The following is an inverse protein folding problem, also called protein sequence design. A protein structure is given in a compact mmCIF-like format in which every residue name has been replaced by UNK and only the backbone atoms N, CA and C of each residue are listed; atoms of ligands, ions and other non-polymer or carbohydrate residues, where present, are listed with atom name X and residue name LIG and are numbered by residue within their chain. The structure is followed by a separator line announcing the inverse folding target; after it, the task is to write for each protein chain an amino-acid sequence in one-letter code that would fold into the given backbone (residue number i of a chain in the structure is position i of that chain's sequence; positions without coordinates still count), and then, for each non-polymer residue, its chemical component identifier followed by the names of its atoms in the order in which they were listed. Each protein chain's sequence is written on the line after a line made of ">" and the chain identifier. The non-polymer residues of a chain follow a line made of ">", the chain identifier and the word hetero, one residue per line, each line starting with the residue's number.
data_IF_230456296312
#
_entry.id   IF_230456296312
#
_cell.length_a   1.000
_cell.length_b   1.000
_cell.length_c   1.000
_cell.angle_alpha   90.00
_cell.angle_beta   90.00
_cell.angle_gamma   90.00
#
_symmetry.space_group_name_H-M   'P 1'
#
loop_
_entity.id
_entity.type
_entity.pdbx_description
1 polymer ?
#
# COMPACT_ATOMS: atom_id res chain seq x y z
N UNK A 1 -22.01 -0.86 5.54
CA UNK A 1 -21.05 -1.94 4.40
C UNK A 1 -20.01 -2.31 5.34
N UNK A 2 -19.51 -3.44 4.88
CA UNK A 2 -18.22 -3.99 5.47
C UNK A 2 -17.32 -4.17 4.96
N UNK A 3 -16.43 -3.19 5.69
CA UNK A 3 -15.04 -2.19 5.12
C UNK A 3 -13.75 -3.14 4.19
N UNK A 4 -13.72 -4.62 5.26
CA UNK A 4 -12.83 -4.96 4.54
C UNK A 4 -13.69 -5.47 2.84
N UNK A 5 -14.48 -5.38 2.57
CA UNK A 5 -14.72 -5.33 0.95
C UNK A 5 -14.13 -4.21 0.04
N UNK A 6 -13.34 -2.92 0.66
CA UNK A 6 -12.58 -2.33 -0.43
C UNK A 6 -11.06 -2.88 -0.59
N UNK A 7 -10.91 -4.03 0.28
CA UNK A 7 -9.69 -4.88 -0.19
C UNK A 7 -9.63 -5.93 -0.87
N UNK A 8 -10.64 -6.64 -0.82
CA UNK A 8 -11.68 -7.56 -1.37
C UNK A 8 -11.60 -7.08 -3.30
N UNK A 9 -12.29 -5.77 -3.40
CA UNK A 9 -12.58 -5.55 -4.16
C UNK A 9 -10.98 -4.58 -5.04
N UNK A 10 -9.91 -4.51 -4.42
CA UNK A 10 -8.48 -4.26 -4.77
C UNK A 10 -8.20 -5.35 -5.65
N UNK A 11 -8.17 -6.66 -4.55
CA UNK A 11 -7.67 -8.29 -5.21
C UNK A 11 -8.30 -8.37 -6.46
N UNK A 12 -9.71 -8.74 -6.35
CA UNK A 12 -10.48 -8.72 -7.40
C UNK A 12 -10.52 -8.20 -8.99
N UNK A 13 -10.36 -6.71 -8.67
CA UNK A 13 -9.85 -5.88 -9.81
C UNK A 13 -8.29 -6.20 -10.26
N UNK A 14 -7.42 -6.32 -9.91
CA UNK A 14 -6.18 -6.82 -10.20
C UNK A 14 -6.12 -8.25 -10.77
N UNK A 15 -6.48 -9.27 -10.08
CA UNK A 15 -6.57 -10.16 -10.60
C UNK A 15 -7.63 -10.42 -12.04
N UNK A 16 -8.74 -9.57 -12.29
CA UNK A 16 -9.39 -9.94 -13.44
C UNK A 16 -8.98 -9.00 -14.42
N UNK A 17 -8.06 -8.26 -14.67
CA UNK A 17 -7.72 -7.66 -15.83
C UNK A 17 -6.44 -8.42 -15.45
N UNK A 18 -5.52 -8.96 -15.03
CA UNK A 18 -4.60 -9.69 -15.54
C UNK A 18 -4.30 -11.53 -15.57
N UNK A 19 -5.55 -11.60 -15.05
CA UNK A 19 -5.88 -13.43 -14.80
C UNK A 19 -4.63 -14.00 -13.98
N UNK A 20 -4.15 -13.36 -13.19
CA UNK A 20 -3.23 -13.64 -12.27
C UNK A 20 -3.12 -12.14 -11.40
N UNK A 21 -2.10 -12.40 -9.93
CA UNK A 21 -1.75 -11.46 -9.21
C UNK A 21 -0.47 -10.53 -9.14
N UNK A 22 -0.86 -8.97 -9.68
CA UNK A 22 0.51 -8.37 -9.85
C UNK A 22 1.28 -7.66 -8.96
N UNK A 23 1.90 -7.35 -8.62
CA UNK A 23 2.71 -6.28 -7.46
C UNK A 23 1.49 -5.45 -7.05
N UNK A 24 0.60 -5.31 -7.71
CA UNK A 24 -0.37 -4.77 -6.70
C UNK A 24 -0.83 -5.36 -5.21
N UNK A 25 -1.67 -6.43 -5.80
CA UNK A 25 -2.02 -7.03 -4.35
C UNK A 25 -0.91 -7.83 -3.93
N UNK A 26 -0.25 -8.56 -4.35
CA UNK A 26 1.51 -8.45 -3.85
C UNK A 26 1.88 -7.57 -3.01
N UNK A 27 1.85 -6.53 -2.92
CA UNK A 27 2.57 -5.12 -2.01
C UNK A 27 1.73 -5.32 -1.36
N UNK A 28 -0.34 -5.42 -1.13
CA UNK A 28 -1.18 -5.26 -0.45
C UNK A 28 -0.91 -6.60 1.11
N UNK A 29 -0.17 -7.82 0.54
CA UNK A 29 -0.53 -8.98 1.01
C UNK A 29 1.10 -8.64 1.88
N UNK A 30 1.95 -7.97 1.64
CA UNK A 30 3.51 -7.90 2.10
C UNK A 30 3.06 -6.78 3.73
N UNK A 31 2.30 -5.81 2.84
CA UNK A 31 1.53 -4.68 4.35
C UNK A 31 0.35 -5.15 5.26
N UNK A 32 -0.25 -5.69 4.71
CA UNK A 32 -0.95 -6.64 5.57
C UNK A 32 -0.30 -7.83 6.59
N UNK A 33 0.54 -8.80 6.12
CA UNK A 33 1.22 -9.40 6.75
C UNK A 33 1.79 -8.55 8.06
N UNK A 34 2.99 -7.18 7.38
CA UNK A 34 3.81 -6.36 7.87
C UNK A 34 3.35 -5.23 9.02
N UNK A 35 1.60 -5.58 9.31
CA UNK A 35 1.11 -5.00 10.10
C UNK A 35 0.84 -5.56 11.81
N UNK A 36 1.03 -5.10 12.72
CA UNK A 36 0.79 -5.79 14.13
C UNK A 36 0.43 -4.85 14.68
N UNK A 37 -0.37 -4.89 15.91
CA UNK A 37 -0.91 -4.29 16.86
C UNK A 37 -0.27 -3.68 18.15
N UNK A 38 -0.07 -2.68 18.68
CA UNK A 38 1.01 -1.82 19.19
C UNK A 38 0.58 -2.43 20.57
N UNK A 39 1.79 -2.60 21.65
CA UNK A 39 1.08 -2.77 22.79
C UNK A 39 0.45 -1.78 23.68
N UNK A 40 0.84 -0.55 23.54
CA UNK A 40 1.31 0.88 24.53
C UNK A 40 0.17 1.85 23.79
N UNK A 41 -0.51 1.43 22.26
CA UNK A 41 -1.34 2.27 22.06
C UNK A 41 -2.35 1.50 21.06
N UNK A 42 -3.61 2.24 20.97
CA UNK A 42 -4.35 1.27 20.11
C UNK A 42 -4.64 1.50 18.37
N UNK A 43 -3.43 1.53 17.89
CA UNK A 43 -2.60 1.32 16.81
C UNK A 43 -2.11 -0.13 16.17
N UNK A 44 -3.01 -0.44 14.83
CA UNK A 44 -1.84 -0.85 14.41
C UNK A 44 -0.60 -0.67 13.26
N UNK A 45 0.75 -0.98 13.39
CA UNK A 45 1.99 -0.24 12.75
C UNK A 45 2.31 -1.51 11.87
N UNK A 46 3.33 -0.50 10.93
CA UNK A 46 4.12 -1.36 10.00
C UNK A 46 5.40 -1.84 10.77
N UNK A 47 5.70 -3.29 10.99
CA UNK A 47 7.02 -3.95 11.69
C UNK A 47 7.86 -3.82 10.29
N UNK A 48 8.59 -2.43 10.00
CA UNK A 48 9.29 -2.40 8.93
C UNK A 48 11.03 -3.12 8.61
N UNK A 49 11.13 -3.74 9.47
CA UNK A 49 12.03 -4.87 9.74
C UNK A 49 11.20 -6.52 9.02
N UNK A 50 10.18 -6.72 9.22
CA UNK A 50 9.29 -7.48 8.30
C UNK A 50 8.88 -7.05 7.22
N UNK A 51 8.25 -6.15 6.99
CA UNK A 51 8.10 -5.33 5.45
C UNK A 51 9.52 -5.29 5.05
N UNK A 52 10.40 -4.62 5.18
CA UNK A 52 11.77 -4.83 4.58
C UNK A 52 12.35 -6.22 3.95
N UNK A 53 12.03 -7.19 5.14
CA UNK A 53 12.71 -8.66 4.43
C UNK A 53 11.41 -9.51 3.15
N UNK A 54 10.44 -9.05 3.64
CA UNK A 54 9.51 -9.39 2.68
C UNK A 54 9.02 -9.05 1.35
N UNK A 55 9.58 -7.35 1.33
CA UNK A 55 9.75 -6.68 0.37
C UNK A 55 11.27 -7.30 -0.57
N UNK A 56 12.26 -7.69 -0.40
CA UNK A 56 13.15 -7.94 -0.84
C UNK A 56 13.08 -9.39 -1.38
N UNK A 57 12.61 -10.28 -0.82
CA UNK A 57 12.11 -11.98 -0.94
C UNK A 57 11.00 -11.59 -2.54
N UNK A 58 10.06 -10.48 -2.55
CA UNK A 58 9.38 -10.17 -3.68
C UNK A 58 9.84 -9.81 -4.37
N UNK A 59 11.05 -9.26 -4.33
CA UNK A 59 11.94 -8.83 -5.62
C UNK A 59 12.12 -9.96 -6.90
N UNK A 60 12.28 -11.29 -5.78
CA UNK A 60 12.91 -12.20 -6.67
C UNK A 60 11.59 -13.14 -7.81
N UNK A 61 10.23 -13.00 -7.21
CA UNK A 61 9.06 -13.57 -7.30
C UNK A 61 7.87 -12.50 -7.97
N UNK A 62 8.30 -11.12 -8.24
CA UNK A 62 7.21 -9.96 -8.42
C UNK A 62 6.75 -10.21 -10.03
N UNK A 63 5.64 -10.14 -9.99
CA UNK A 63 4.80 -10.14 -11.22
C UNK A 63 4.51 -8.35 -11.84
N UNK A 64 5.28 -8.22 -12.31
CA UNK A 64 5.59 -6.52 -13.18
C UNK A 64 6.65 -5.48 -12.38
N UNK A 65 6.86 -4.99 -13.06
CA UNK A 65 8.22 -3.79 -12.46
C UNK A 65 7.46 -2.49 -12.20
N UNK A 66 7.66 -1.73 -11.73
CA UNK A 66 8.22 -0.41 -11.16
C UNK A 66 9.07 0.17 -10.60
N UNK A 67 9.57 1.58 -11.01
CA UNK A 67 10.91 1.78 -11.12
C UNK A 67 11.32 2.34 -9.83
N UNK A 68 10.24 3.15 -9.17
CA UNK A 68 10.50 3.47 -7.61
C UNK A 68 10.35 2.47 -6.73
N UNK A 69 10.03 1.33 -7.32
CA UNK A 69 10.00 -0.32 -6.26
C UNK A 69 11.42 -0.86 -6.48
N UNK A 70 11.68 -1.23 -7.87
CA UNK A 70 12.99 -1.39 -8.22
C UNK A 70 14.50 -0.33 -7.49
N UNK A 71 14.18 0.55 -7.40
CA UNK A 71 15.35 1.74 -6.91
C UNK A 71 15.51 1.37 -4.98
N UNK A 72 14.08 0.64 -4.60
CA UNK A 72 14.28 0.26 -2.96
C UNK A 72 15.85 -0.78 -3.23
N UNK A 73 16.16 -1.27 -4.23
CA UNK A 73 17.26 -2.50 -4.25
C UNK A 73 18.26 -2.24 -3.99
N UNK A 74 19.01 -1.89 -3.20
CA UNK A 74 20.72 -1.88 -2.48
C UNK A 74 20.70 -0.43 -2.96
N UNK A 75 22.05 0.41 -3.60
CA UNK A 75 21.98 2.03 -3.84
C UNK A 75 21.39 2.45 -4.74
N UNK A 76 20.39 3.43 -3.79
CA UNK A 76 19.07 4.24 -4.00
C UNK A 76 19.49 5.15 -5.33
N UNK A 77 19.18 5.13 -6.41
CA UNK A 77 19.14 6.21 -7.82
C UNK A 77 18.35 7.57 -7.34
N UNK A 78 19.18 8.43 -7.15
CA UNK A 78 18.50 10.11 -6.63
C UNK A 78 17.37 10.02 -7.30
N UNK A 79 17.84 10.44 -9.41
CA UNK A 79 16.69 10.82 -9.93
C UNK A 79 15.51 10.08 -10.00
N UNK A 80 15.73 8.77 -9.60
CA UNK A 80 14.30 8.26 -9.32
C UNK A 80 13.60 8.14 -8.53
N UNK A 81 14.59 8.66 -7.17
CA UNK A 81 13.90 8.42 -5.84
C UNK A 81 13.16 9.66 -5.40
N UNK A 82 13.49 10.77 -5.98
CA UNK A 82 13.22 12.24 -5.65
C UNK A 82 11.98 12.73 -6.98
N UNK A 83 12.29 12.02 -8.19
CA UNK A 83 11.68 12.19 -9.51
C UNK A 83 9.99 11.25 -9.96
N UNK A 84 10.13 9.81 -9.70
CA UNK A 84 8.95 9.16 -9.75
C UNK A 84 8.32 9.08 -8.92
N UNK A 85 6.90 9.01 -9.59
CA UNK A 85 5.94 8.11 -8.77
C UNK A 85 5.81 6.75 -8.30
N UNK A 86 5.49 6.37 -7.27
CA UNK A 86 4.72 5.04 -7.08
C UNK A 86 3.23 4.43 -7.25
N UNK A 87 3.20 3.86 -8.67
CA UNK A 87 1.95 4.04 -9.23
C UNK A 87 1.33 2.79 -8.05
N UNK A 88 2.20 1.46 -7.60
CA UNK A 88 1.48 0.87 -6.65
C UNK A 88 0.88 1.37 -5.12
N UNK A 89 0.88 2.66 -4.73
CA UNK A 89 1.17 3.40 -3.20
C UNK A 89 -0.28 2.70 -2.40
N UNK A 90 -1.65 2.82 -3.34
CA UNK A 90 -2.73 2.87 -2.89
C UNK A 90 -3.00 1.14 -2.37
N UNK A 91 -2.31 0.40 -2.96
CA UNK A 91 -2.16 -1.12 -2.83
C UNK A 91 -1.75 -1.45 -0.90
N UNK A 92 -0.92 -0.23 -0.66
CA UNK A 92 -0.42 -0.30 0.88
C UNK A 92 -1.60 0.92 1.66
N UNK A 93 -1.70 1.86 1.16
CA UNK A 93 -2.72 2.86 1.99
C UNK A 93 -3.75 1.73 2.18
N UNK A 94 -4.58 1.03 1.37
CA UNK A 94 -5.90 0.48 1.49
C UNK A 94 -5.44 -0.37 2.89
N UNK A 95 -4.78 -1.43 3.27
CA UNK A 95 -4.73 -1.95 3.93
C UNK A 95 -4.57 -1.29 5.61
N UNK A 96 -3.41 0.06 5.47
CA UNK A 96 -3.19 0.71 6.81
C UNK A 96 -4.33 1.21 7.03
N UNK A 97 -4.75 1.82 6.54
CA UNK A 97 -6.33 2.55 6.71
C UNK A 97 -7.27 1.65 7.16
N UNK A 98 -7.66 0.31 6.71
CA UNK A 98 -8.32 -0.28 7.04
C UNK A 98 -7.93 -0.85 8.42
N UNK A 99 -7.10 -1.09 8.47
CA UNK A 99 -6.29 -1.66 9.94
C UNK A 99 -6.71 -0.63 11.31
N UNK A 100 -6.56 0.60 11.06
CA UNK A 100 -6.41 1.29 12.10
C UNK A 100 -8.03 2.55 11.89
N UNK A 101 -8.49 3.56 13.23
CA UNK A 101 -9.57 3.51 13.28
C UNK A 101 -8.96 5.18 13.80
N UNK A 102 -7.88 5.58 14.18
CA UNK A 102 -7.25 7.05 14.38
C UNK A 102 -6.78 7.13 13.11
N UNK A 103 -6.98 8.30 12.13
CA UNK A 103 -6.49 8.81 11.20
C UNK A 103 -4.77 9.68 11.78
N UNK A 104 -4.73 9.68 12.91
CA UNK A 104 -3.33 10.34 13.27
C UNK A 104 -2.06 8.77 12.73
N UNK A 105 -2.19 7.65 13.64
CA UNK A 105 -2.03 6.50 13.11
C UNK A 105 -1.74 6.15 11.57
N UNK A 106 -3.02 6.14 10.62
CA UNK A 106 -3.01 5.94 9.24
C UNK A 106 -2.32 6.82 8.34
N UNK A 107 -1.70 8.52 9.00
CA UNK A 107 -1.32 9.65 8.14
C UNK A 107 0.05 8.77 7.98
N UNK A 108 0.52 9.02 9.65
CA UNK A 108 2.05 8.39 9.89
C UNK A 108 2.45 7.26 9.15
N UNK A 109 1.65 6.28 9.32
CA UNK A 109 2.20 4.90 8.47
C UNK A 109 1.89 5.33 7.03
N UNK A 110 1.13 6.03 6.07
CA UNK A 110 1.47 6.33 4.79
C UNK A 110 2.50 7.41 4.67
N UNK A 111 3.01 8.05 5.79
CA UNK A 111 4.16 9.04 5.08
C UNK A 111 5.15 7.62 4.63
N UNK A 112 5.40 7.32 6.20
CA UNK A 112 6.40 6.48 5.89
C UNK A 112 6.47 5.40 5.17
N UNK A 113 5.39 4.91 4.61
CA UNK A 113 4.99 3.78 3.64
C UNK A 113 5.39 4.50 2.12
N UNK A 114 5.41 5.75 1.69
CA UNK A 114 5.40 6.26 0.86
C UNK A 114 7.39 6.62 0.43
N UNK A 115 7.46 7.25 1.64
CA UNK A 115 9.18 7.69 1.90
C UNK A 115 9.65 5.94 1.77
N UNK A 116 9.17 5.38 2.07
CA UNK A 116 10.25 3.90 1.83
C UNK A 116 10.23 3.43 -0.01
N UNK A 117 9.84 4.34 -1.07
CA UNK A 117 9.59 3.78 -2.29
C UNK A 117 9.69 5.18 -2.76
N UNK A 118 9.58 6.19 -2.73
CA UNK A 118 9.58 7.45 -3.13
C UNK A 118 9.31 8.36 -2.13
N UNK A 119 10.80 10.20 -2.78
CA UNK A 119 10.50 11.19 -2.35
C UNK A 119 9.59 12.14 -2.82
N UNK A 120 8.84 11.97 -3.75
CA UNK A 120 7.85 12.76 -4.87
C UNK A 120 7.06 12.95 -4.23
N UNK A 121 6.69 14.55 -3.68
CA UNK A 121 6.23 15.36 -3.14
C UNK A 121 4.41 15.25 -3.90
N UNK A 122 4.79 15.12 -5.42
CA UNK A 122 2.96 14.95 -5.57
C UNK A 122 2.22 13.47 -5.31
N UNK A 123 3.07 12.49 -5.30
CA UNK A 123 2.84 11.19 -5.17
C UNK A 123 2.50 11.38 -3.37
N UNK A 124 3.47 12.17 -2.32
CA UNK A 124 3.39 11.88 -0.96
C UNK A 124 1.81 12.59 -0.99
N UNK A 125 1.88 13.93 -1.52
CA UNK A 125 0.11 14.32 -1.05
C UNK A 125 -1.17 13.98 -1.48
N UNK A 126 -0.85 13.26 -2.93
CA UNK A 126 -2.01 12.51 -3.45
C UNK A 126 -2.50 10.96 -2.57
N UNK A 127 -1.29 10.61 -2.16
CA UNK A 127 -1.47 9.15 -1.05
C UNK A 127 -1.73 9.66 0.17
N UNK A 128 -1.65 10.75 0.88
CA UNK A 128 -2.07 11.45 1.67
C UNK A 128 -3.83 11.88 1.54
N UNK A 129 -4.09 12.68 0.78
CA UNK A 129 -5.51 12.90 0.04
C UNK A 129 -6.07 11.59 0.42
N UNK A 130 -5.66 10.47 -0.47
CA UNK A 130 -6.37 9.69 -0.99
C UNK A 130 -6.73 8.76 0.40
N UNK A 131 -5.41 8.70 1.40
CA UNK A 131 -5.94 8.09 2.52
C UNK A 131 -6.52 8.38 3.01
N UNK A 132 -6.74 10.17 3.64
CA UNK A 132 -7.86 10.76 4.42
C UNK A 132 -9.37 10.16 4.07
N UNK A 133 -9.39 10.55 2.18
CA UNK A 133 -10.52 10.29 1.74
C UNK A 133 -11.26 9.05 2.10
N UNK A 134 -10.08 8.08 1.75
CA UNK A 134 -10.61 6.39 2.26
C UNK A 134 -11.20 6.25 3.68
N UNK A 135 -10.14 6.65 4.79
CA UNK A 135 -10.65 6.89 6.40
C UNK A 135 -11.91 6.91 6.52
N UNK A 136 -12.40 8.79 5.95
CA UNK A 136 -13.57 8.99 6.13
C UNK A 136 -14.80 7.97 5.35
N UNK A 137 -14.52 7.41 4.41
CA UNK A 137 -15.56 6.53 4.12
C UNK A 137 -15.80 4.91 4.04
N UNK A 138 -14.41 4.71 4.84
CA UNK A 138 -14.79 3.54 5.63
C UNK A 138 -15.23 3.72 7.38
N UNK A 139 -14.96 5.25 7.38
CA UNK A 139 -15.49 5.39 9.03
C UNK A 139 -17.10 6.45 8.98
N UNK A 140 -17.96 5.97 8.20
CA UNK A 140 -18.71 6.84 8.58
C UNK A 140 -19.07 7.26 9.91
N UNK A 141 -19.39 8.65 10.28
CA UNK A 141 -20.26 8.81 11.13
C UNK A 141 -21.23 8.86 11.32
N UNK A 142 -22.17 8.98 11.76
CA UNK A 142 -23.96 8.72 11.57
C UNK A 142 -24.08 10.15 11.21
N UNK A 143 -23.53 11.37 10.78
CA UNK A 143 -23.86 12.27 10.43
C UNK A 143 -23.47 12.11 8.37
N UNK A 144 -22.63 10.83 8.32
CA UNK A 144 -21.88 10.82 6.87
C UNK A 144 -22.83 9.62 6.10
N UNK A 145 -24.03 9.80 6.65
CA UNK A 145 -24.76 8.87 5.75
C UNK A 145 -25.76 9.76 4.60
N UNK A 146 -25.59 11.21 3.94
CA UNK A 146 -26.00 11.95 3.63
C UNK A 146 -24.66 13.06 3.15
N UNK A 147 -23.68 12.23 2.74
CA UNK A 147 -22.51 13.03 2.35
C UNK A 147 -22.69 13.17 1.42
N UNK A 148 -22.49 15.15 1.10
CA UNK A 148 -22.73 16.27 0.16
C UNK A 148 -21.43 16.24 -0.19
N UNK A 149 -20.49 16.14 -1.25
CA UNK A 149 -20.11 16.32 -1.78
C UNK A 149 -18.50 17.58 -0.97
N UNK A 150 -19.64 18.51 -0.97
CA UNK A 150 -18.74 19.36 -0.51
C UNK A 150 -17.99 19.47 0.63
N UNK A 151 -19.20 18.92 1.78
CA UNK A 151 -18.35 18.65 2.89
C UNK A 151 -17.31 17.93 3.24
N UNK A 152 -17.08 16.93 2.26
CA UNK A 152 -16.32 15.87 1.99
C UNK A 152 -14.76 16.68 1.48
N UNK A 153 -15.01 17.24 0.26
CA UNK A 153 -14.03 18.24 0.26
C UNK A 153 -13.46 19.32 0.80
N UNK A 154 -14.46 20.16 1.61
CA UNK A 154 -14.11 21.37 2.95
C UNK A 154 -13.17 20.06 3.46
N UNK A 155 -13.78 19.07 4.24
CA UNK A 155 -12.57 18.33 5.31
C UNK A 155 -11.80 18.16 4.71
N UNK A 156 -11.08 17.72 3.16
CA UNK A 156 -10.02 17.15 3.22
C UNK A 156 -9.13 18.72 2.67
N UNK A 157 -9.51 19.69 2.18
CA UNK A 157 -9.09 20.94 2.13
C UNK A 157 -8.27 21.75 3.85
N UNK A 158 -9.35 21.33 4.59
CA UNK A 158 -8.79 21.84 6.08
C UNK A 158 -7.55 21.13 6.51
N UNK A 159 -7.54 19.72 6.06
CA UNK A 159 -7.03 18.88 6.35
C UNK A 159 -5.35 18.61 6.01
N UNK A 160 -5.28 19.51 4.30
CA UNK A 160 -4.51 19.89 3.54
C UNK A 160 -3.58 20.96 4.63
N UNK A 161 -4.53 22.16 4.46
CA UNK A 161 -4.44 23.79 4.96
C UNK A 161 -3.60 23.41 6.61
N UNK A 162 -4.00 22.56 7.28
CA UNK A 162 -3.42 22.19 8.40
C UNK A 162 -2.09 21.49 8.57
N UNK A 163 -1.89 21.08 7.50
CA UNK A 163 -0.31 20.08 7.48
C UNK A 163 1.00 20.78 7.00
N UNK A 164 1.07 20.96 8.55
CA UNK A 164 2.49 22.21 8.37
C UNK A 164 3.93 21.41 7.77
N UNK A 165 4.83 22.02 7.24
CA UNK A 165 5.99 21.50 6.48
C UNK A 165 7.01 21.26 7.75
N UNK A 166 7.01 22.58 8.57
CA UNK A 166 7.42 22.71 9.90
C UNK A 166 7.76 21.00 10.73
N UNK A 167 6.66 20.85 10.87
CA UNK A 167 6.07 19.28 11.65
C UNK A 167 6.76 18.31 11.41
N UNK A 168 6.24 18.10 9.60
CA UNK A 168 6.09 17.16 8.66
C UNK A 168 7.84 16.82 8.86
N UNK A 169 8.47 18.08 8.83
CA UNK A 169 10.17 17.77 8.34
C UNK A 169 10.55 17.66 10.22
N UNK A 170 10.14 17.61 10.98
CA UNK A 170 10.87 17.37 12.23
C UNK A 170 10.67 16.29 12.40
N UNK A 171 9.48 15.68 11.98
CA UNK A 171 9.19 14.26 12.60
C UNK A 171 9.46 12.82 10.96
N UNK A 172 9.53 13.48 10.17
CA UNK A 172 9.54 12.43 9.29
C UNK A 172 10.79 12.19 8.16
N UNK A 173 11.84 13.39 8.33
CA UNK A 173 13.04 13.87 7.67
C UNK A 173 13.89 12.17 7.80
N UNK A 174 13.62 11.76 8.99
CA UNK A 174 14.77 10.84 8.99
C UNK A 174 13.95 9.10 8.45
N UNK A 175 12.78 9.21 7.57
CA UNK A 175 12.07 7.93 7.11
C UNK A 175 12.94 8.16 5.53
N UNK A 176 13.34 9.93 4.96
CA UNK A 176 13.54 9.86 3.45
C UNK A 176 15.22 9.05 3.46
N UNK A 177 14.74 7.90 2.35
CA UNK A 177 16.04 6.97 1.71
C UNK A 177 16.96 7.90 1.64
N UNK A 178 17.28 9.25 0.71
CA UNK A 178 18.23 10.10 0.75
C UNK A 178 17.95 11.34 1.44
N UNK A 179 19.37 12.44 1.66
CA UNK A 179 19.16 13.27 2.35
C UNK A 179 18.39 14.38 1.82
N UNK A 180 17.44 15.34 2.53
CA UNK A 180 16.62 16.18 1.83
C UNK A 180 17.55 17.28 1.16
N UNK A 181 18.94 17.75 1.91
CA UNK A 181 20.09 17.98 0.96
C UNK A 181 20.13 17.95 -0.27
N UNK A 182 20.11 16.52 -0.65
CA UNK A 182 20.36 15.93 -2.07
C UNK A 182 19.17 16.16 -3.13
N UNK A 183 17.82 16.73 -2.38
CA UNK A 183 16.61 17.21 -3.56
C UNK A 183 16.98 18.19 -4.33
N UNK A 184 16.79 18.07 -5.37
CA UNK A 184 16.98 18.79 -6.96
C UNK A 184 15.68 20.23 -6.58
N UNK A 185 16.65 21.00 -6.44
CA UNK A 185 15.81 22.03 -6.10
C UNK A 185 15.24 22.55 -4.58
N UNK A 186 14.64 23.57 -4.20
CA UNK A 186 14.21 24.32 -2.72
C UNK A 186 13.10 23.25 -2.81
N UNK A 187 13.52 21.94 -1.77
CA UNK A 187 12.50 21.62 -1.04
C UNK A 187 11.37 21.81 -0.34
N UNK A 188 11.40 22.88 0.29
CA UNK A 188 10.88 23.67 1.33
C UNK A 188 9.91 24.77 0.56
N UNK A 189 10.24 24.86 -0.74
CA UNK A 189 9.26 25.73 -1.85
C UNK A 189 8.44 24.80 -2.26
N UNK A 190 8.96 24.19 -2.63
CA UNK A 190 8.28 22.72 -3.53
C UNK A 190 7.25 22.29 -2.88
N UNK A 191 7.49 21.90 -1.37
CA UNK A 191 6.63 21.60 -0.80
C UNK A 191 5.13 21.83 -0.54
N UNK A 192 5.43 23.46 -0.25
CA UNK A 192 4.51 24.47 -0.13
C UNK A 192 3.63 24.73 -1.50
N UNK A 193 4.39 24.60 -2.47
CA UNK A 193 3.79 24.61 -3.82
C UNK A 193 3.31 23.13 -4.36
N UNK A 194 3.61 22.34 -4.07
CA UNK A 194 2.98 21.17 -3.99
C UNK A 194 1.40 20.97 -3.12
N UNK A 195 1.46 21.15 -1.75
CA UNK A 195 0.35 21.52 -1.32
C UNK A 195 -0.80 22.43 -1.60
N UNK A 196 0.07 23.68 -2.30
CA UNK A 196 -0.96 24.72 -3.08
C UNK A 196 -1.65 23.77 -4.20
N UNK A 197 -1.27 22.99 -5.19
CA UNK A 197 -1.41 22.60 -6.15
C UNK A 197 -2.68 21.44 -6.25
N UNK A 198 -2.48 20.82 -4.91
CA UNK A 198 -3.59 19.84 -4.67
C UNK A 198 -4.49 21.10 -4.27
N UNK A 199 -4.81 21.86 -3.36
CA UNK A 199 -5.67 22.27 -2.83
C UNK A 199 -6.42 23.13 -3.89
N UNK A 200 -5.95 23.71 -5.09
CA UNK A 200 -6.31 24.12 -6.77
C UNK A 200 -7.20 23.27 -6.97
N UNK A 201 -6.73 22.13 -7.17
CA UNK A 201 -7.33 20.90 -7.66
C UNK A 201 -8.44 20.81 -7.13
N UNK A 202 -8.58 20.91 -5.70
CA UNK A 202 -9.83 20.15 -4.83
C UNK A 202 -10.73 21.01 -5.14
N UNK A 203 -10.26 22.58 -5.86
CA UNK A 203 -11.56 23.70 -5.85
C UNK A 203 -11.70 23.72 -7.19
N UNK A 204 -10.73 23.26 -8.42
CA UNK A 204 -10.82 22.97 -9.93
C UNK A 204 -12.10 22.35 -9.97
N UNK A 205 -11.56 20.97 -9.69
CA UNK A 205 -11.99 19.14 -9.99
C UNK A 205 -11.48 18.85 -11.37
N UNK A 206 -11.22 20.03 -12.07
CA UNK A 206 -10.93 20.23 -13.62
C UNK A 206 -9.26 19.36 -13.56
N UNK A 207 -8.46 19.90 -13.15
CA UNK A 207 -6.53 19.58 -13.11
C UNK A 207 -6.35 18.42 -13.01
N UNK A 208 -5.74 17.73 -14.25
CA UNK A 208 -5.18 16.66 -13.98
C UNK A 208 -3.93 15.85 -13.39
N UNK A 209 -3.29 16.99 -12.07
CA UNK A 209 -2.09 16.91 -11.62
C UNK A 209 -2.52 15.47 -10.37
N UNK A 210 -3.72 15.72 -10.16
CA UNK A 210 -3.86 14.57 -9.16
C UNK A 210 -5.16 13.81 -9.34
N UNK A 211 -5.33 12.75 -10.82
CA UNK A 211 -5.63 12.27 -11.48
C UNK A 211 -6.66 11.15 -10.52
N UNK A 212 -5.76 10.44 -9.75
CA UNK A 212 -6.54 9.60 -8.83
C UNK A 212 -7.56 10.11 -7.83
N UNK A 213 -7.50 11.13 -7.28
CA UNK A 213 -7.75 11.64 -6.19
C UNK A 213 -9.35 12.08 -6.66
N UNK A 214 -8.87 12.94 -7.48
CA UNK A 214 -10.12 13.57 -8.63
C UNK A 214 -11.40 12.64 -8.93
N UNK A 215 -11.13 11.45 -9.95
CA UNK A 215 -11.54 10.21 -9.71
C UNK A 215 -12.21 9.83 -8.90
N UNK A 216 -11.83 9.48 -7.53
CA UNK A 216 -12.23 8.93 -6.61
C UNK A 216 -13.29 9.75 -5.73
N UNK A 217 -13.09 11.37 -6.19
CA UNK A 217 -13.90 12.00 -5.81
C UNK A 217 -15.02 12.24 -6.89
N UNK A 218 -14.88 12.33 -8.15
CA UNK A 218 -16.04 11.69 -9.33
C UNK A 218 -16.76 10.83 -8.63
N UNK A 219 -16.34 9.58 -8.18
CA UNK A 219 -17.15 8.33 -7.70
C UNK A 219 -17.97 8.47 -6.70
N UNK A 220 -17.56 9.06 -5.75
CA UNK A 220 -18.49 9.70 -4.44
C UNK A 220 -19.90 10.24 -4.90
N UNK A 221 -19.38 10.95 -6.30
CA UNK A 221 -20.75 11.42 -7.03
C UNK A 221 -21.61 10.32 -7.77
N UNK A 222 -21.62 8.74 -7.71
CA UNK A 222 -21.96 8.13 -8.31
C UNK A 222 -21.16 8.12 -10.02
N UNK A 223 -20.49 8.69 -10.11
CA UNK A 223 -19.73 8.53 -11.58
C UNK A 223 -18.54 7.05 -11.78
N UNK A 224 -18.72 6.72 -12.90
CA UNK A 224 -17.96 5.19 -12.96
C UNK A 224 -16.50 6.00 -12.66
N UNK A 225 -15.61 5.21 -11.93
CA UNK A 225 -14.19 5.22 -11.94
C UNK A 225 -13.57 4.75 -12.84
N UNK A 226 -12.50 5.61 -13.42
CA UNK A 226 -11.83 5.11 -14.99
C UNK A 226 -10.09 4.66 -14.18
N UNK A 227 -9.79 5.48 -13.15
CA UNK A 227 -8.83 4.78 -12.65
C UNK A 227 -8.40 3.76 -11.84
N UNK A 228 -7.42 2.75 -11.68
CA UNK A 228 -7.60 2.13 -10.93
C UNK A 228 -8.21 2.07 -9.59
N UNK A 229 -7.71 2.77 -8.91
CA UNK A 229 -8.35 2.90 -7.46
C UNK A 229 -9.90 3.37 -7.55
N UNK A 230 -10.43 4.63 -8.36
CA UNK A 230 -11.40 4.77 -8.71
C UNK A 230 -12.43 3.68 -9.04
N UNK A 231 -12.03 2.48 -9.73
CA UNK A 231 -12.42 1.29 -9.92
C UNK A 231 -12.70 0.63 -8.96
N UNK A 232 -11.89 0.48 -7.71
CA UNK A 232 -12.05 -0.56 -7.07
C UNK A 232 -12.98 0.58 -5.43
N UNK A 233 -13.17 1.79 -5.66
CA UNK A 233 -13.77 2.76 -4.73
C UNK A 233 -15.20 2.60 -5.52
N UNK A 234 -14.97 2.75 -6.89
CA UNK A 234 -16.61 2.27 -7.10
C UNK A 234 -17.69 1.26 -6.91
N UNK A 235 -16.88 0.11 -7.23
CA UNK A 235 -17.05 -1.33 -6.59
C UNK A 235 -17.69 -1.49 -5.08
N UNK A 236 -16.77 -0.83 -4.97
CA UNK A 236 -17.10 -0.79 -2.99
C UNK A 236 -18.38 0.35 -2.75
N UNK A 237 -18.08 0.83 -3.24
CA UNK A 237 -19.71 2.48 -3.01
C UNK A 237 -21.25 1.74 -3.25
N UNK A 238 -20.90 1.44 -4.60
CA UNK A 238 -22.26 0.82 -5.65
C UNK A 238 -22.28 -0.46 -5.70
N UNK A 239 -21.05 -1.62 -5.53
CA UNK A 239 -21.25 -3.10 -6.10
C UNK A 239 -21.46 -4.11 -5.04
N UNK A 240 -22.85 -3.60 -3.42
CA UNK A 240 -22.63 -4.57 -2.87
C UNK A 240 -22.94 -6.01 -2.73
N UNK A 241 -23.43 -6.27 -3.73
CA UNK A 241 -24.00 -7.86 -4.04
C UNK A 241 -22.80 -8.31 -4.85
N UNK A 242 -21.85 -8.04 -5.36
CA UNK A 242 -20.73 -8.53 -6.26
C UNK A 242 -20.42 -9.95 -5.18
N UNK A 243 -20.23 -10.67 -5.97
CA UNK A 243 -19.48 -12.32 -5.37
C UNK A 243 -18.25 -11.81 -5.59
N UNK A 244 -16.90 -12.48 -5.04
CA UNK A 244 -15.96 -11.97 -5.62
C UNK A 244 -15.17 -13.69 -5.59
N UNK A 245 -14.45 -13.39 -6.67
CA UNK A 245 -14.34 -14.67 -7.36
C UNK A 245 -12.57 -14.69 -7.19
N UNK A 246 -11.87 -14.94 -5.83
CA UNK A 246 -10.61 -14.70 -6.26
C UNK A 246 -10.49 -15.82 -5.05
N UNK A 247 -9.01 -16.25 -4.61
CA UNK A 247 -9.04 -17.13 -3.96
C UNK A 247 -9.28 -17.20 -2.75
N UNK A 248 -9.49 -18.04 -1.41
CA UNK A 248 -9.65 -18.47 -0.24
C UNK A 248 -8.57 -17.57 0.58
N UNK A 249 -7.51 -17.43 0.04
CA UNK A 249 -6.60 -16.68 1.18
C UNK A 249 -6.68 -15.30 1.17
N UNK A 250 -7.27 -14.72 -0.05
CA UNK A 250 -7.31 -13.53 -0.06
C UNK A 250 -8.72 -12.99 0.38
N UNK A 251 -9.35 -13.96 0.06
CA UNK A 251 -10.80 -13.87 1.21
C UNK A 251 -10.42 -13.79 3.06
N UNK A 252 -9.44 -14.43 3.26
CA UNK A 252 -9.38 -14.57 4.28
C UNK A 252 -8.31 -13.41 5.14
N UNK A 253 -7.57 -12.58 3.81
CA UNK A 253 -7.01 -11.26 4.26
C UNK A 253 -7.93 -9.93 5.32
N UNK A 254 -9.06 -10.20 3.86
CA UNK A 254 -10.16 -9.01 4.00
C UNK A 254 -10.70 -9.63 5.75
N UNK A 255 -10.78 -10.87 6.56
CA UNK A 255 -11.00 -10.92 8.02
C UNK A 255 -10.23 -10.55 8.81
N UNK A 256 -8.82 -10.87 8.36
CA UNK A 256 -7.66 -10.81 9.07
C UNK A 256 -7.36 -9.32 9.46
N UNK A 257 -7.69 -8.47 8.62
CA UNK A 257 -7.33 -7.31 8.57
C UNK A 257 -8.20 -6.69 9.79
N UNK A 258 -9.48 -6.76 9.72
CA UNK A 258 -10.90 -6.44 10.49
C UNK A 258 -10.50 -6.81 11.78
N UNK A 259 -9.95 -8.00 11.89
CA UNK A 259 -9.72 -9.05 13.24
C UNK A 259 -8.27 -8.24 14.10
N UNK A 260 -7.28 -7.19 13.11
CA UNK A 260 -6.36 -6.67 13.86
C UNK A 260 -6.99 -5.15 14.18
N UNK A 261 -7.53 -4.43 13.29
CA UNK A 261 -8.93 -3.35 13.84
C UNK A 261 -9.39 -3.58 15.12
N UNK A 262 -9.99 -4.60 15.09
CA UNK A 262 -10.49 -4.92 16.50
C UNK A 262 -9.74 -5.15 17.49
N UNK A 263 -8.42 -5.28 17.55
CA UNK A 263 -7.41 -6.11 18.76
C UNK A 263 -8.02 -7.38 18.97
N UNK A 264 -8.52 -7.97 17.66
CA UNK A 264 -8.91 -9.09 18.33
C UNK A 264 -7.51 -10.42 18.18
N UNK A 265 -6.64 -10.22 17.84
CA UNK A 265 -4.89 -11.09 17.47
C UNK A 265 -4.35 -10.48 18.55
N UNK A 266 -3.63 -11.83 19.36
CA UNK A 266 -2.46 -11.91 19.78
C UNK A 266 -1.25 -11.07 19.22
N UNK A 267 -0.76 -10.02 19.54
CA UNK A 267 0.58 -9.81 19.07
C UNK A 267 1.79 -10.53 18.91
N UNK A 268 2.13 -11.47 19.79
CA UNK A 268 3.08 -12.30 20.40
C UNK A 268 2.85 -13.43 19.63
N UNK A 269 1.97 -13.40 19.01
CA UNK A 269 1.84 -14.84 17.46
C UNK A 269 1.75 -14.20 16.12
N UNK A 270 2.43 -12.80 16.18
CA UNK A 270 2.25 -12.47 14.64
C UNK A 270 4.06 -12.06 14.81
N UNK A 271 4.94 -11.65 15.65
CA UNK A 271 6.05 -11.38 16.01
C UNK A 271 7.00 -12.57 15.59
N UNK A 272 7.70 -12.42 14.49
CA UNK A 272 8.59 -12.77 14.16
C UNK A 272 10.11 -12.69 15.02
N UNK A 273 10.85 -13.63 15.78
CA UNK A 273 11.21 -13.54 17.04
C UNK A 273 13.04 -13.54 16.46
N UNK A 274 13.27 -14.74 15.42
CA UNK A 274 14.52 -14.86 14.75
C UNK A 274 13.84 -15.17 13.12
N UNK A 275 14.55 -14.64 12.34
CA UNK A 275 14.42 -14.26 11.00
C UNK A 275 15.68 -15.56 10.31
N UNK A 276 14.75 -16.67 9.65
CA UNK A 276 15.55 -17.81 9.50
C UNK A 276 15.28 -17.65 7.64
N UNK A 277 16.12 -17.07 6.88
CA UNK A 277 16.16 -16.79 5.83
C UNK A 277 16.66 -17.30 4.36
N UNK A 278 16.98 -18.64 4.51
CA UNK A 278 17.90 -19.07 3.07
C UNK A 278 17.67 -18.61 2.18
N UNK A 279 18.69 -18.96 1.35
CA UNK A 279 18.48 -18.50 0.05
C UNK A 279 17.56 -19.14 -0.98
N UNK A 280 16.92 -19.01 -1.45
CA UNK A 280 15.66 -20.14 -2.08
C UNK A 280 16.21 -20.65 -3.18
N UNK A 281 17.41 -20.14 -3.81
CA UNK A 281 18.19 -20.77 -5.23
C UNK A 281 18.89 -21.74 -4.35
N UNK A 282 19.30 -21.93 -3.39
CA UNK A 282 19.93 -22.92 -3.13
C UNK A 282 20.02 -24.94 -2.63
N UNK A 283 18.73 -24.74 -2.83
CA UNK A 283 17.57 -26.00 -2.54
C UNK A 283 17.59 -26.97 -4.06
N UNK A 284 17.61 -28.02 -3.88
CA UNK A 284 17.17 -28.88 -5.09
C UNK A 284 16.29 -29.35 -5.23
N UNK A 285 15.54 -29.31 -6.78
CA UNK A 285 14.26 -30.13 -6.83
C UNK A 285 14.18 -31.20 -6.04
N UNK A 286 12.58 -30.75 -5.13
CA UNK A 286 11.52 -32.04 -4.69
C UNK A 286 12.34 -31.67 -2.73
N UNK A 287 13.44 -30.55 -2.50
CA UNK A 287 13.75 -30.41 -1.41
C UNK A 287 12.68 -29.48 -0.52
N UNK A 288 12.15 -29.54 0.69
CA UNK A 288 11.80 -28.87 1.74
C UNK A 288 12.39 -28.24 2.98
N UNK A 289 11.97 -26.89 3.39
CA UNK A 289 12.91 -26.16 4.27
C UNK A 289 11.63 -25.29 4.58
N UNK A 290 12.31 -24.71 5.81
CA UNK A 290 11.38 -23.52 6.51
C UNK A 290 11.88 -22.35 6.02
N UNK A 291 11.01 -21.15 5.76
CA UNK A 291 11.27 -19.77 5.81
C UNK A 291 10.61 -19.10 6.57
N UNK A 292 11.24 -18.52 7.02
CA UNK A 292 10.64 -17.56 8.03
C UNK A 292 9.12 -16.43 7.80
N UNK A 293 9.08 -16.01 6.31
CA UNK A 293 8.62 -15.46 5.45
C UNK A 293 7.33 -16.31 5.26
N UNK A 294 7.95 -17.61 4.52
CA UNK A 294 6.85 -18.33 3.46
C UNK A 294 6.62 -19.59 4.16
N UNK A 295 7.02 -19.76 5.54
CA UNK A 295 6.84 -20.84 6.16
C UNK A 295 7.29 -21.68 5.64
N UNK A 296 6.74 -23.18 5.59
CA UNK A 296 6.75 -24.98 4.93
C UNK A 296 7.28 -24.77 3.82
N UNK A 297 8.46 -24.68 2.89
CA UNK A 297 8.35 -24.29 1.93
C UNK A 297 8.98 -26.00 0.70
N UNK A 298 8.49 -26.28 -0.19
CA UNK A 298 8.79 -27.21 -0.87
C UNK A 298 9.43 -26.75 -2.29
N UNK A 299 10.36 -27.36 -3.30
CA UNK A 299 11.16 -27.12 -4.32
C UNK A 299 10.45 -27.59 -5.54
N UNK A 300 8.99 -27.31 -6.24
CA UNK A 300 8.29 -28.19 -7.27
C UNK A 300 9.68 -28.25 -8.49
N UNK A 301 9.92 -26.97 -9.10
CA UNK A 301 10.67 -27.53 -9.93
C UNK A 301 12.43 -26.38 -10.24
N UNK A 302 12.88 -26.39 -10.75
CA UNK A 302 14.47 -25.99 -10.73
C UNK A 302 14.56 -25.89 -12.42
N UNK A 303 15.26 -24.45 -13.25
CA UNK A 303 15.37 -24.43 -14.33
C UNK A 303 16.00 -23.52 -14.48
N UNK A 304 17.10 -24.19 -15.50
CA UNK A 304 17.92 -22.72 -15.86
C UNK A 304 17.98 -22.45 -17.17
N UNK A 305 17.68 -20.90 -17.76
CA UNK A 305 17.12 -20.88 -19.07
C UNK A 305 17.78 -19.12 -19.30
N UNK A 306 18.40 -19.24 -20.65
CA UNK A 306 18.70 -17.90 -20.97
C UNK A 306 19.75 -16.85 -19.73
N UNK A 307 20.29 -17.58 -18.91
CA UNK A 307 21.07 -17.36 -17.83
C UNK A 307 20.08 -17.11 -16.67
N UNK A 308 18.96 -17.17 -16.48
CA UNK A 308 18.00 -17.33 -15.66
C UNK A 308 18.12 -18.10 -15.01
N UNK A 309 18.34 -18.07 -13.82
CA UNK A 309 17.98 -19.45 -12.95
C UNK A 309 16.23 -19.14 -12.52
N UNK A 310 15.32 -19.97 -12.34
CA UNK A 310 14.66 -19.70 -12.04
C UNK A 310 13.82 -21.35 -11.12
N UNK A 311 12.62 -20.91 -9.67
CA UNK A 311 12.57 -21.91 -8.56
C UNK A 311 11.07 -22.09 -8.61
N UNK A 312 10.43 -23.03 -9.22
CA UNK A 312 9.16 -22.92 -8.55
C UNK A 312 8.59 -23.33 -7.41
N UNK A 313 7.99 -22.92 -6.62
CA UNK A 313 7.96 -23.25 -5.20
C UNK A 313 6.53 -23.77 -4.84
N UNK A 314 6.41 -24.36 -3.73
CA UNK A 314 4.99 -24.66 -3.52
C UNK A 314 5.16 -24.07 -1.43
N UNK A 315 4.09 -23.50 -1.25
CA UNK A 315 4.05 -22.78 0.19
C UNK A 315 2.45 -23.29 0.54
N UNK A 316 2.15 -23.23 1.97
CA UNK A 316 1.03 -23.16 2.24
C UNK A 316 0.29 -22.22 1.47
N UNK A 317 0.31 -20.97 1.07
CA UNK A 317 -0.54 -19.98 0.19
C UNK A 317 -0.26 -19.70 -1.07
N UNK A 318 0.26 -21.07 -1.43
CA UNK A 318 0.15 -21.30 -3.35
C UNK A 318 1.40 -21.50 -3.77
N UNK A 319 1.88 -21.20 -4.54
CA UNK A 319 2.84 -21.25 -6.05
C UNK A 319 3.46 -19.83 -6.25
N UNK A 320 4.83 -20.19 -6.06
CA UNK A 320 5.74 -18.98 -6.78
C UNK A 320 6.58 -19.40 -7.50
N UNK A 321 6.71 -18.43 -8.72
CA UNK A 321 7.95 -18.50 -9.00
C UNK A 321 8.94 -17.71 -9.68
N UNK A 322 10.00 -18.33 -8.67
CA UNK A 322 11.58 -16.78 -8.42
C UNK A 322 12.57 -17.29 -9.09
N UNK A 323 12.94 -16.04 -9.65
CA UNK A 323 13.70 -15.92 -10.18
C UNK A 323 14.96 -14.56 -10.20
N UNK A 324 16.33 -15.30 -10.97
CA UNK A 324 17.26 -14.32 -10.49
C UNK A 324 18.49 -14.67 -11.42
#
# INVERSE_FOLDING_TARGET
>A
MSMERLQLHLFQKDYIDKKEYSYISQLAVITIKSLLPMMDEEANRIDYKRFTEEFKLWLDYRNGDNSSLLNCQGRVIHEIYWGEKDDSIISRIIPIVLANKNYNIVEEEIIKNILFTTGNLQGLFEGLALGYLLHILVNPSTELEDLIKDMLIESLKDKIISFSQKQYMEKYQSYYRLTIESYDGNFKVEFEREKLKLLNSLYSLVNNTYPALIDCLKVVEGNKGKSFIGQVLYNYLYRKDLEFQISDFHLSLGEYIINLRKSRIDPEKLKIKDYILPDIFSFEEGDSFYHSLLREVKVIKKEVKDKTLTSLIQTKTGMYLFRK
#
